data_IF_351579978420
#
_entry.id   IF_351579978420
#
_cell.length_a   1.000
_cell.length_b   1.000
_cell.length_c   1.000
_cell.angle_alpha   90.00
_cell.angle_beta   90.00
_cell.angle_gamma   90.00
#
_symmetry.space_group_name_H-M   'P 1'
#
loop_
_entity.id
_entity.type
_entity.pdbx_description
1 polymer ?
#
# COMPACT_ATOMS: atom_id res chain seq x y z
N UNK A 1 -46.16 -40.23 30.93
CA UNK A 1 -45.07 -39.52 31.41
C UNK A 1 -43.69 -40.40 30.96
N UNK A 2 -42.83 -39.88 30.33
CA UNK A 2 -41.40 -39.95 30.71
C UNK A 2 -40.37 -39.12 29.50
N UNK A 3 -39.95 -37.99 30.31
CA UNK A 3 -38.85 -37.24 29.13
C UNK A 3 -37.72 -37.90 29.56
N UNK A 4 -37.15 -37.69 28.48
CA UNK A 4 -35.69 -37.78 27.69
C UNK A 4 -35.28 -36.82 27.56
N UNK A 5 -34.54 -36.03 27.95
CA UNK A 5 -33.67 -34.58 27.85
C UNK A 5 -32.32 -35.15 26.84
N UNK A 6 -32.22 -34.54 25.92
CA UNK A 6 -30.77 -34.95 24.99
C UNK A 6 -30.27 -33.28 25.46
N UNK A 7 -29.27 -32.80 26.52
CA UNK A 7 -28.11 -31.99 26.30
C UNK A 7 -27.04 -32.56 25.47
N UNK A 8 -26.76 -32.03 24.15
CA UNK A 8 -25.57 -32.30 23.54
C UNK A 8 -24.23 -31.38 24.14
N UNK A 9 -23.42 -31.50 24.83
CA UNK A 9 -22.66 -30.61 24.73
C UNK A 9 -21.92 -30.69 23.45
N UNK A 10 -21.97 -28.56 22.96
CA UNK A 10 -21.24 -28.29 22.33
C UNK A 10 -20.11 -27.94 22.76
N UNK A 11 -19.04 -28.89 22.33
CA UNK A 11 -17.46 -28.76 22.71
C UNK A 11 -17.02 -27.49 21.59
N UNK A 12 -17.19 -26.14 21.86
CA UNK A 12 -16.91 -25.51 20.83
C UNK A 12 -15.05 -25.17 20.80
N UNK A 13 -14.49 -25.92 19.84
CA UNK A 13 -13.10 -25.83 19.42
C UNK A 13 -12.79 -23.94 19.17
N UNK A 14 -11.89 -23.74 20.07
CA UNK A 14 -11.45 -22.22 19.50
C UNK A 14 -10.52 -22.47 18.80
N UNK A 15 -10.78 -22.21 17.47
CA UNK A 15 -9.63 -21.81 16.16
C UNK A 15 -9.08 -20.57 16.39
N UNK A 16 -8.02 -21.33 16.58
CA UNK A 16 -6.44 -20.38 16.31
C UNK A 16 -6.95 -20.06 15.25
N UNK A 17 -6.89 -18.76 14.72
CA UNK A 17 -7.09 -17.86 13.29
C UNK A 17 -5.51 -17.72 13.34
N UNK A 18 -5.00 -18.32 13.19
CA UNK A 18 -3.55 -17.26 12.78
C UNK A 18 -3.36 -16.94 11.18
N UNK A 19 -3.40 -15.69 11.53
CA UNK A 19 -3.48 -14.71 10.14
C UNK A 19 -2.17 -15.10 9.73
N UNK A 20 -2.04 -15.99 8.58
CA UNK A 20 -0.34 -16.11 8.44
C UNK A 20 -0.30 -14.51 7.42
N UNK A 21 -0.09 -13.72 7.28
CA UNK A 21 0.72 -12.78 6.63
C UNK A 21 1.31 -13.12 5.64
N UNK A 22 1.00 -12.91 3.97
CA UNK A 22 1.74 -13.23 2.84
C UNK A 22 2.81 -12.58 2.50
N UNK A 23 2.89 -11.66 2.96
CA UNK A 23 4.67 -10.82 3.38
C UNK A 23 4.84 -10.97 4.66
N UNK A 24 6.40 -10.86 4.76
CA UNK A 24 7.07 -10.33 5.91
C UNK A 24 7.83 -9.33 5.75
N UNK A 25 7.79 -8.25 6.90
CA UNK A 25 9.06 -7.43 6.73
C UNK A 25 10.26 -7.45 6.98
N UNK A 26 11.02 -7.25 5.46
CA UNK A 26 12.51 -7.92 5.74
C UNK A 26 13.39 -6.01 5.71
N UNK A 27 14.17 -6.03 6.85
CA UNK A 27 14.98 -4.75 6.31
C UNK A 27 16.33 -5.35 6.31
N UNK A 28 17.24 -4.78 5.32
CA UNK A 28 18.45 -5.22 5.07
C UNK A 28 19.70 -4.07 4.75
N UNK A 29 20.37 -4.11 5.74
CA UNK A 29 21.52 -2.56 5.73
C UNK A 29 22.82 -3.10 5.16
N UNK A 30 23.42 -2.48 4.69
CA UNK A 30 25.30 -2.45 4.59
C UNK A 30 25.49 -1.36 4.95
N UNK A 31 26.91 -1.42 5.78
CA UNK A 31 27.54 -0.45 6.27
C UNK A 31 28.94 0.12 5.13
N UNK A 32 29.11 1.19 4.77
CA UNK A 32 30.23 1.74 4.12
C UNK A 32 30.61 3.30 4.69
N UNK A 33 31.84 3.46 4.87
CA UNK A 33 32.42 4.57 5.46
C UNK A 33 31.05 6.02 5.77
N UNK A 34 30.67 4.94 7.61
CA UNK A 34 29.98 6.29 8.14
C UNK A 34 28.23 6.06 7.25
N UNK A 35 28.03 5.80 6.57
CA UNK A 35 26.82 5.59 5.45
C UNK A 35 25.99 4.42 5.55
N UNK A 36 24.96 3.99 5.74
CA UNK A 36 24.17 2.73 6.03
C UNK A 36 23.29 2.54 4.25
N UNK A 37 23.41 1.98 3.75
CA UNK A 37 22.61 1.58 2.54
C UNK A 37 21.49 0.49 3.14
N UNK A 38 20.29 0.97 2.99
CA UNK A 38 19.63 -0.06 3.49
C UNK A 38 18.24 -0.44 2.51
N UNK A 39 17.64 -1.38 2.90
CA UNK A 39 16.61 -2.00 1.77
C UNK A 39 15.12 -2.28 2.63
N UNK A 40 14.35 -1.57 2.93
CA UNK A 40 12.89 -2.05 3.87
C UNK A 40 12.09 -2.84 2.70
N UNK A 41 10.97 -3.29 3.04
CA UNK A 41 10.08 -3.92 1.91
C UNK A 41 9.45 -5.37 2.65
N UNK A 42 8.15 -5.61 1.88
CA UNK A 42 7.75 -6.59 2.16
C UNK A 42 8.48 -7.75 1.54
N UNK A 43 8.70 -8.87 1.56
CA UNK A 43 9.38 -9.99 0.87
C UNK A 43 7.86 -10.71 0.51
N UNK A 44 7.26 -10.68 -0.68
CA UNK A 44 6.11 -12.06 -1.30
C UNK A 44 6.47 -12.50 -2.24
N UNK A 45 7.02 -13.67 -1.46
CA UNK A 45 7.31 -14.99 -2.55
C UNK A 45 6.19 -15.57 -3.10
N UNK A 46 5.08 -15.27 -2.97
CA UNK A 46 3.77 -15.56 -3.25
C UNK A 46 2.93 -15.20 -2.91
N UNK A 47 2.62 -13.72 -3.85
CA UNK A 47 1.47 -12.88 -4.10
C UNK A 47 1.25 -13.10 -5.40
N UNK A 48 -0.05 -13.14 -5.82
CA UNK A 48 -0.40 -12.97 -7.24
C UNK A 48 -0.93 -11.63 -7.36
N UNK A 49 -0.27 -11.08 -8.55
CA UNK A 49 0.04 -9.97 -9.35
C UNK A 49 -1.85 -9.48 -9.16
N UNK A 50 -2.04 -8.31 -8.52
CA UNK A 50 -3.52 -7.72 -8.36
C UNK A 50 -3.57 -7.17 -10.10
N UNK A 51 -4.70 -6.97 -10.81
CA UNK A 51 -5.14 -6.04 -11.55
C UNK A 51 -5.59 -5.35 -11.80
N UNK A 52 -5.83 -4.00 -11.98
CA UNK A 52 -7.47 -3.60 -12.58
C UNK A 52 -8.06 -4.34 -13.33
N UNK A 53 -9.51 -4.31 -12.85
CA UNK A 53 -10.94 -4.97 -13.52
C UNK A 53 -11.26 -3.95 -14.56
N UNK A 54 -11.38 -2.69 -14.45
CA UNK A 54 -11.72 -1.85 -14.99
C UNK A 54 -10.70 -0.59 -14.95
N UNK A 55 -10.81 0.12 -16.10
CA UNK A 55 -9.70 1.51 -16.31
C UNK A 55 -9.77 2.44 -15.14
N UNK A 56 -10.36 2.69 -14.55
CA UNK A 56 -10.67 3.73 -13.43
C UNK A 56 -10.72 2.97 -11.85
N UNK A 57 -10.30 1.61 -11.88
CA UNK A 57 -10.13 0.50 -11.03
C UNK A 57 -8.93 0.63 -10.57
N UNK A 58 -7.73 1.23 -10.28
CA UNK A 58 -6.66 1.33 -10.07
C UNK A 58 -6.78 1.40 -8.62
N UNK A 59 -7.15 1.92 -8.06
CA UNK A 59 -7.45 2.51 -6.44
C UNK A 59 -8.30 1.52 -5.76
N UNK A 60 -9.38 0.79 -6.26
CA UNK A 60 -10.13 -0.62 -5.57
C UNK A 60 -8.89 -1.51 -5.71
N UNK A 61 -8.40 -1.58 -6.66
CA UNK A 61 -7.07 -2.60 -7.04
C UNK A 61 -6.16 -2.90 -6.12
N UNK A 62 -5.71 -1.23 -5.93
CA UNK A 62 -4.48 -1.37 -4.62
C UNK A 62 -5.02 -1.70 -3.06
N UNK A 63 -6.46 -1.30 -2.95
CA UNK A 63 -6.94 -1.58 -1.74
C UNK A 63 -6.97 -3.77 -1.50
N UNK A 64 -7.59 -4.23 -2.54
CA UNK A 64 -7.54 -5.81 -2.71
C UNK A 64 -6.24 -5.71 -2.68
N UNK A 65 -5.10 -5.29 -3.40
CA UNK A 65 -3.58 -5.87 -2.79
C UNK A 65 -3.31 -5.74 -1.63
N UNK A 66 -3.61 -4.92 -0.60
CA UNK A 66 -2.84 -4.19 0.55
C UNK A 66 -3.56 -5.55 1.41
N UNK A 67 -4.94 -5.51 0.77
CA UNK A 67 -5.39 -6.79 1.94
C UNK A 67 -5.23 -8.25 1.62
N UNK A 68 -5.07 -8.29 0.67
CA UNK A 68 -4.24 -9.72 0.49
C UNK A 68 -3.28 -9.96 0.50
N UNK A 69 -2.57 -9.14 0.83
CA UNK A 69 -0.99 -8.90 1.35
C UNK A 69 -1.07 -8.95 2.70
N UNK A 70 -1.88 -8.85 3.25
CA UNK A 70 -2.31 -9.06 4.83
C UNK A 70 -2.99 -10.37 5.40
N UNK A 71 -3.23 -10.92 4.10
CA UNK A 71 -4.37 -12.23 4.33
C UNK A 71 -5.53 -12.52 4.28
N UNK A 72 -5.92 -11.44 3.67
CA UNK A 72 -7.64 -10.78 3.79
C UNK A 72 -8.20 -10.39 2.29
N UNK A 73 -8.41 -12.04 1.50
CA UNK A 73 -8.55 -11.79 0.07
C UNK A 73 -10.32 -11.19 -0.02
N UNK A 74 -9.95 -9.94 -0.94
CA UNK A 74 -11.43 -8.91 -0.99
C UNK A 74 -11.37 -8.87 -2.59
N UNK A 75 -12.87 -8.83 -3.29
CA UNK A 75 -13.28 -8.02 -4.29
C UNK A 75 -12.90 -6.39 -4.97
N UNK A 76 -12.46 -6.30 -6.11
CA UNK A 76 -12.33 -4.56 -6.31
C UNK A 76 -13.88 -4.20 -6.32
N UNK A 77 -14.91 -4.89 -6.51
CA UNK A 77 -16.30 -4.22 -6.85
C UNK A 77 -16.86 -4.47 -5.17
N UNK A 78 -16.14 -4.86 -4.17
CA UNK A 78 -16.64 -4.73 -3.04
C UNK A 78 -16.02 -3.09 -2.37
N UNK A 79 -15.46 -2.45 -2.47
CA UNK A 79 -14.68 -1.56 -2.62
C UNK A 79 -15.68 -0.43 -3.45
N UNK A 80 -15.42 -0.64 -4.74
CA UNK A 80 -16.56 0.07 -5.25
C UNK A 80 -17.94 0.14 -5.21
N UNK A 81 -18.67 -0.43 -4.69
CA UNK A 81 -19.67 -0.84 -4.07
C UNK A 81 -20.23 0.22 -2.68
N UNK A 82 -18.80 0.25 -2.25
CA UNK A 82 -18.92 0.60 -0.52
C UNK A 82 -19.14 2.18 -0.86
N UNK A 83 -18.34 2.27 -1.99
CA UNK A 83 -18.68 4.17 -2.21
C UNK A 83 -19.38 4.58 -3.42
N UNK A 84 -19.74 3.40 -4.12
CA UNK A 84 -20.80 4.20 -5.29
C UNK A 84 -22.00 3.48 -5.39
N UNK A 85 -21.94 2.33 -4.37
CA UNK A 85 -23.44 1.73 -4.02
C UNK A 85 -23.64 0.65 -5.13
N UNK A 86 -22.63 0.74 -6.22
CA UNK A 86 -22.83 0.11 -7.54
C UNK A 86 -21.70 -0.13 -7.95
N UNK A 87 -21.32 -1.14 -8.95
CA UNK A 87 -20.33 -1.57 -9.52
C UNK A 87 -20.32 -0.59 -10.54
N UNK A 88 -19.49 0.61 -10.99
CA UNK A 88 -19.28 1.69 -11.85
C UNK A 88 -17.83 1.45 -12.19
N UNK A 89 -17.36 1.78 -13.31
CA UNK A 89 -16.22 1.89 -13.82
C UNK A 89 -15.58 3.53 -13.44
N UNK A 90 -15.45 3.59 -12.05
CA UNK A 90 -15.12 5.07 -11.66
C UNK A 90 -14.34 5.21 -10.59
N UNK A 91 -13.27 6.51 -11.01
CA UNK A 91 -12.53 6.97 -10.06
C UNK A 91 -12.25 7.31 -8.56
N UNK A 92 -11.59 7.36 -7.96
CA UNK A 92 -11.47 7.71 -6.63
C UNK A 92 -10.83 8.62 -5.88
N UNK A 93 -11.24 9.55 -5.05
CA UNK A 93 -10.24 10.79 -4.64
C UNK A 93 -9.78 9.88 -3.40
N UNK A 94 -8.78 10.61 -2.74
CA UNK A 94 -7.98 10.87 -1.60
C UNK A 94 -9.00 9.98 -0.62
N UNK A 95 -10.34 10.99 0.50
CA UNK A 95 -11.19 10.54 0.77
C UNK A 95 -11.69 9.56 0.44
N UNK A 96 -12.44 9.44 -0.59
CA UNK A 96 -12.88 8.45 -0.95
C UNK A 96 -12.40 6.64 -1.16
N UNK A 97 -11.22 6.97 -1.29
CA UNK A 97 -10.18 5.75 -1.02
C UNK A 97 -10.47 5.06 0.86
N UNK A 98 -10.08 6.35 1.19
CA UNK A 98 -9.54 6.23 2.91
C UNK A 98 -11.71 5.76 3.39
N UNK A 99 -12.26 6.60 2.95
CA UNK A 99 -13.72 5.98 3.24
C UNK A 99 -13.99 4.55 2.84
N UNK A 100 -13.52 3.99 1.88
CA UNK A 100 -13.51 3.07 1.20
C UNK A 100 -13.15 1.48 2.16
N UNK A 101 -11.72 2.41 2.53
CA UNK A 101 -11.00 0.91 3.66
C UNK A 101 -11.42 1.25 4.81
N UNK A 102 -11.95 2.39 5.52
CA UNK A 102 -12.25 2.08 6.97
C UNK A 102 -13.69 1.72 7.04
N UNK A 103 -13.21 0.57 8.22
CA UNK A 103 -14.53 0.26 8.82
C UNK A 103 -14.94 -1.55 8.44
N UNK A 104 -16.08 -1.83 8.99
CA UNK A 104 -16.15 -3.65 9.09
C UNK A 104 -15.81 -4.00 7.36
N UNK A 105 -15.37 -5.24 7.21
CA UNK A 105 -14.97 -5.95 5.84
C UNK A 105 -15.26 -7.67 6.20
N UNK A 106 -15.83 -7.87 5.11
CA UNK A 106 -16.03 -9.18 4.95
C UNK A 106 -15.31 -10.18 3.75
N UNK A 107 -14.19 -11.06 3.95
CA UNK A 107 -13.19 -11.21 3.00
C UNK A 107 -13.93 -12.42 2.39
N UNK A 108 -13.86 -13.45 1.14
CA UNK A 108 -13.87 -14.05 -0.15
C UNK A 108 -14.13 -15.28 0.71
N UNK A 109 -13.40 -15.58 2.46
CA UNK A 109 -13.88 -17.05 2.30
C UNK A 109 -14.89 -17.24 4.27
N UNK A 110 -15.57 -15.54 4.14
CA UNK A 110 -16.39 -14.85 5.28
C UNK A 110 -15.54 -14.72 6.68
N UNK A 111 -14.60 -14.22 6.54
CA UNK A 111 -14.20 -14.01 7.72
C UNK A 111 -14.40 -12.54 7.91
N UNK A 112 -14.92 -12.17 8.99
CA UNK A 112 -14.95 -10.69 9.44
C UNK A 112 -13.59 -9.83 9.92
N UNK A 113 -13.07 -9.08 9.25
CA UNK A 113 -11.63 -8.08 10.00
C UNK A 113 -12.82 -6.26 10.01
N UNK A 114 -11.83 -5.62 11.17
CA UNK A 114 -11.85 -4.45 10.87
C UNK A 114 -10.58 -3.90 9.98
N UNK A 115 -11.04 -2.66 9.05
CA UNK A 115 -9.46 -1.99 8.34
C UNK A 115 -10.07 -0.38 8.50
N UNK A 116 -8.72 0.17 8.73
CA UNK A 116 -8.16 1.26 8.54
C UNK A 116 -7.54 2.26 8.11
N UNK A 117 -7.75 3.33 7.53
CA UNK A 117 -6.73 3.65 6.37
C UNK A 117 -6.91 6.05 7.15
N UNK A 118 -5.07 6.11 6.73
CA UNK A 118 -5.18 7.29 7.55
C UNK A 118 -3.66 7.86 5.94
N UNK A 119 -4.34 9.22 5.87
CA UNK A 119 -2.81 9.92 5.23
C UNK A 119 -1.81 10.06 5.91
N UNK A 120 -0.84 9.95 5.46
CA UNK A 120 0.33 10.26 6.08
C UNK A 120 0.55 12.05 5.22
N UNK A 121 0.55 12.81 6.01
CA UNK A 121 0.93 14.14 5.25
C UNK A 121 2.09 14.62 5.02
N UNK A 122 2.93 14.24 5.99
CA UNK A 122 4.60 14.11 6.54
C UNK A 122 5.07 13.81 5.36
N UNK A 123 4.93 12.41 4.89
CA UNK A 123 5.08 11.69 3.98
C UNK A 123 4.76 12.31 2.15
N UNK A 124 3.58 12.47 1.90
CA UNK A 124 3.01 13.40 1.29
C UNK A 124 3.23 14.97 0.93
N UNK A 125 4.10 15.33 1.06
CA UNK A 125 4.99 16.85 0.55
C UNK A 125 6.14 17.35 1.00
N UNK A 126 6.64 17.67 -0.38
CA UNK A 126 7.45 18.86 -1.01
C UNK A 126 8.08 18.99 -1.79
N UNK A 127 7.23 18.79 -2.77
CA UNK A 127 8.14 18.69 -4.76
C UNK A 127 8.52 20.17 -4.99
N UNK A 128 9.44 20.33 -4.67
CA UNK A 128 9.70 22.17 -4.84
C UNK A 128 9.64 22.40 -6.25
N UNK A 129 9.01 23.42 -6.48
CA UNK A 129 8.49 23.72 -7.67
C UNK A 129 9.45 24.37 -8.84
N UNK A 130 10.42 24.41 -8.38
CA UNK A 130 12.10 24.74 -9.51
C UNK A 130 12.09 24.34 -10.26
N UNK A 131 11.54 23.46 -10.88
CA UNK A 131 11.86 21.84 -12.16
C UNK A 131 11.01 22.36 -12.95
N UNK A 132 11.01 22.77 -14.13
CA UNK A 132 9.78 22.98 -15.45
C UNK A 132 9.28 21.64 -15.68
N UNK A 133 8.07 21.63 -15.64
CA UNK A 133 7.87 19.91 -16.52
C UNK A 133 8.54 19.59 -17.45
N UNK A 134 9.14 20.57 -18.29
CA UNK A 134 9.53 19.55 -19.92
C UNK A 134 10.96 19.35 -19.07
N UNK A 135 11.79 19.81 -18.01
CA UNK A 135 12.91 18.63 -17.88
C UNK A 135 12.62 17.87 -16.91
N UNK A 136 11.67 17.21 -16.65
CA UNK A 136 10.85 16.08 -16.17
C UNK A 136 12.02 14.82 -16.32
N UNK A 137 11.71 14.39 -17.66
CA UNK A 137 12.46 13.19 -17.77
C UNK A 137 13.65 13.18 -18.03
N UNK A 138 14.67 14.17 -17.51
CA UNK A 138 16.22 14.10 -17.37
C UNK A 138 16.89 14.52 -15.92
N UNK A 139 15.50 14.25 -15.00
CA UNK A 139 16.05 13.86 -13.75
C UNK A 139 16.38 12.56 -13.43
N UNK A 140 17.33 12.34 -13.14
CA UNK A 140 17.51 10.85 -12.65
C UNK A 140 16.76 10.64 -11.00
N UNK A 141 15.78 9.34 -11.16
CA UNK A 141 14.80 9.30 -10.14
C UNK A 141 15.81 9.44 -8.91
N UNK A 142 16.94 9.14 -8.39
CA UNK A 142 17.29 9.55 -7.19
C UNK A 142 17.07 10.97 -6.74
N UNK A 143 17.40 11.82 -7.69
CA UNK A 143 16.85 13.58 -7.48
C UNK A 143 15.51 13.84 -7.05
N UNK A 144 14.79 13.10 -7.61
CA UNK A 144 13.19 13.30 -7.29
C UNK A 144 12.57 12.66 -6.17
N UNK A 145 13.44 11.30 -5.58
CA UNK A 145 13.17 10.94 -4.30
C UNK A 145 13.54 11.82 -3.46
N UNK A 146 15.22 12.89 -3.35
CA UNK A 146 15.48 13.84 -2.39
C UNK A 146 14.34 14.55 -2.27
N UNK A 147 13.19 15.19 -2.77
CA UNK A 147 11.91 15.90 -2.81
C UNK A 147 10.78 15.19 -1.49
N UNK A 148 11.34 14.17 -0.98
CA UNK A 148 10.66 13.74 0.08
C UNK A 148 11.00 14.41 1.64
N UNK A 149 10.54 15.10 2.09
CA UNK A 149 11.26 15.44 3.20
C UNK A 149 11.28 14.20 4.16
N UNK A 150 12.99 14.59 5.07
CA UNK A 150 13.37 13.77 5.61
C UNK A 150 12.39 12.86 6.83
N UNK A 151 11.61 13.67 7.50
CA UNK A 151 10.42 13.26 8.15
C UNK A 151 9.59 12.43 7.39
N UNK A 152 8.84 12.92 6.02
CA UNK A 152 8.29 11.99 5.55
C UNK A 152 8.90 10.54 4.74
N UNK A 153 10.13 11.07 4.50
CA UNK A 153 11.25 9.64 4.32
C UNK A 153 11.34 8.81 5.38
N UNK A 154 11.23 9.01 6.55
CA UNK A 154 11.47 8.50 7.72
C UNK A 154 10.42 7.62 7.97
N UNK A 155 9.08 8.33 7.97
CA UNK A 155 7.73 7.68 7.70
C UNK A 155 7.31 6.14 7.16
N UNK A 156 7.67 6.89 5.86
CA UNK A 156 7.91 5.41 4.62
C UNK A 156 8.72 4.50 4.49
N UNK A 157 9.77 4.81 5.33
CA UNK A 157 10.19 3.43 6.02
C UNK A 157 9.97 3.02 6.70
N UNK A 158 9.62 3.89 8.20
CA UNK A 158 8.79 2.96 9.30
C UNK A 158 7.93 2.41 9.16
N UNK A 159 6.25 2.63 7.90
CA UNK A 159 5.48 1.78 7.60
C UNK A 159 6.37 0.38 7.25
N UNK A 160 7.06 0.60 5.80
CA UNK A 160 7.71 -0.63 5.33
C UNK A 160 8.33 -1.73 6.98
N UNK A 161 9.26 -1.19 7.19
CA UNK A 161 9.94 -1.85 8.42
C UNK A 161 8.90 -2.70 9.39
N UNK A 162 7.75 -1.82 9.61
CA UNK A 162 7.08 -2.87 10.00
C UNK A 162 6.07 -3.82 9.05
N UNK A 163 6.36 -3.81 7.71
CA UNK A 163 5.58 -4.85 6.77
C UNK A 163 4.19 -4.25 6.44
N UNK A 164 3.87 -2.63 6.83
CA UNK A 164 2.75 -2.11 5.89
C UNK A 164 2.71 -1.72 4.59
N UNK A 165 2.32 -1.84 3.49
CA UNK A 165 2.39 -1.61 2.44
C UNK A 165 1.43 -0.53 2.52
N UNK A 166 1.72 0.61 1.36
CA UNK A 166 0.95 1.98 1.23
C UNK A 166 0.57 1.67 -0.22
N UNK A 167 -0.41 2.83 -0.07
CA UNK A 167 -1.22 3.01 -0.99
C UNK A 167 -0.54 4.47 -1.80
N UNK A 168 0.19 4.96 -2.82
CA UNK A 168 0.63 5.80 -3.07
C UNK A 168 -0.38 6.56 -4.55
N UNK A 169 -1.22 7.72 -4.39
CA UNK A 169 -1.73 8.60 -5.42
C UNK A 169 -0.94 9.62 -6.03
N UNK A 170 -0.85 9.31 -7.76
CA UNK A 170 0.17 9.99 -8.74
C UNK A 170 -0.97 10.76 -9.17
N UNK A 171 -0.62 12.40 -9.57
CA UNK A 171 -1.37 12.92 -10.43
C UNK A 171 -0.44 12.99 -11.51
N UNK A 172 -0.85 12.55 -12.58
CA UNK A 172 0.01 13.02 -13.97
C UNK A 172 -0.41 12.08 -15.24
N UNK A 173 -1.22 11.11 -15.02
CA UNK A 173 -2.33 10.57 -15.76
C UNK A 173 -3.75 11.10 -15.88
N UNK A 174 -4.09 10.92 -17.23
CA UNK A 174 -5.32 11.50 -17.57
C UNK A 174 -6.55 11.57 -16.40
N UNK A 175 -6.66 10.58 -15.59
CA UNK A 175 -7.60 9.90 -14.61
C UNK A 175 -6.79 9.97 -12.96
N UNK A 176 -5.85 10.46 -12.90
CA UNK A 176 -5.08 9.77 -11.96
C UNK A 176 -4.34 8.03 -11.75
N UNK A 177 -3.21 7.70 -10.89
CA UNK A 177 -3.15 6.82 -10.94
C UNK A 177 -3.26 6.24 -9.40
N UNK A 178 -2.91 5.05 -9.13
CA UNK A 178 -2.54 4.39 -7.82
C UNK A 178 -1.68 3.27 -8.05
N UNK A 179 -1.17 3.17 -6.97
CA UNK A 179 -0.24 2.02 -6.71
C UNK A 179 0.15 2.08 -5.50
N UNK A 180 0.45 0.40 -5.02
CA UNK A 180 0.80 0.07 -3.85
C UNK A 180 2.43 0.10 -3.64
N UNK A 181 2.61 0.74 -2.89
CA UNK A 181 4.18 0.96 -2.12
C UNK A 181 4.83 -0.48 -1.41
N UNK A 182 5.47 -0.81 -1.61
CA UNK A 182 6.14 -2.65 -1.17
C UNK A 182 7.72 -2.31 -0.83
N UNK A 183 8.31 -1.87 -1.11
CA UNK A 183 9.77 -1.71 -0.95
C UNK A 183 10.25 -0.67 -0.77
N UNK A 184 11.33 0.37 -0.28
CA UNK A 184 12.40 1.19 -0.21
C UNK A 184 13.81 0.85 -0.52
N UNK A 185 14.54 1.24 -1.29
CA UNK A 185 16.39 1.32 -0.95
C UNK A 185 16.27 2.94 -0.70
N UNK A 186 17.36 3.15 0.57
CA UNK A 186 17.55 4.38 1.12
C UNK A 186 19.08 4.24 2.10
N UNK A 187 19.76 5.36 2.10
CA UNK A 187 20.96 5.60 2.37
C UNK A 187 19.92 6.38 4.39
N UNK A 188 20.81 6.21 5.08
CA UNK A 188 20.75 6.49 6.68
C UNK A 188 22.11 6.58 6.99
N UNK A 189 22.18 7.83 7.37
CA UNK A 189 24.00 8.71 7.35
C UNK A 189 23.78 8.97 9.35
N UNK A 190 24.96 9.03 10.09
CA UNK A 190 24.95 8.77 11.14
C UNK A 190 23.75 9.60 12.40
N UNK A 191 23.49 10.75 12.05
CA UNK A 191 22.11 11.75 12.19
C UNK A 191 21.01 11.25 11.73
N UNK A 192 20.67 10.03 11.19
CA UNK A 192 19.60 9.56 10.79
C UNK A 192 19.00 10.00 9.50
N UNK A 193 19.43 11.05 9.44
CA UNK A 193 18.99 11.33 7.98
C UNK A 193 18.76 10.14 6.55
N UNK A 194 17.32 10.72 6.20
CA UNK A 194 16.99 9.37 5.13
C UNK A 194 16.95 10.28 3.87
N UNK A 195 17.97 9.02 3.16
CA UNK A 195 17.66 9.98 1.36
C UNK A 195 17.02 8.69 0.92
N UNK A 196 16.02 8.85 0.28
CA UNK A 196 15.26 7.81 -0.39
C UNK A 196 16.13 7.31 -1.59
N UNK A 197 16.39 6.35 -2.60
CA UNK A 197 17.21 6.08 -3.88
C UNK A 197 16.06 4.91 -4.44
N UNK A 198 15.32 4.15 -4.25
CA UNK A 198 14.37 3.72 -4.64
C UNK A 198 12.83 3.20 -4.14
N UNK A 199 12.01 3.54 -5.09
CA UNK A 199 10.46 3.02 -4.43
C UNK A 199 10.32 1.88 -4.85
N UNK A 200 9.52 0.34 -4.54
CA UNK A 200 9.62 -0.29 -5.50
C UNK A 200 7.72 -0.49 -5.24
N UNK A 201 7.19 -0.05 -6.15
CA UNK A 201 5.33 -0.25 -6.44
C UNK A 201 4.86 -1.84 -7.06
N UNK A 202 3.57 -1.87 -6.63
CA UNK A 202 2.47 -3.17 -7.48
C UNK A 202 1.79 -2.11 -8.05
N UNK A 203 1.67 -2.13 -9.38
CA UNK A 203 1.20 -1.50 -10.37
C UNK A 203 0.00 -2.40 -10.45
N UNK A 204 -1.23 -1.78 -10.58
CA UNK A 204 -2.28 -2.49 -10.98
C UNK A 204 -3.06 -2.47 -12.24
N UNK A 205 -1.96 -1.63 -13.32
CA UNK A 205 -2.14 -1.08 -14.42
C UNK A 205 -2.05 -2.24 -15.51
N UNK A 206 -2.62 -2.88 -16.30
CA UNK A 206 -2.59 -3.98 -17.15
C UNK A 206 -1.48 -4.14 -17.65
N UNK A 207 -1.01 -2.83 -18.53
CA UNK A 207 0.21 -2.66 -19.32
C UNK A 207 1.37 -2.63 -18.92
N UNK A 208 1.23 -2.59 -17.51
CA UNK A 208 2.74 -2.16 -16.72
C UNK A 208 3.56 -3.32 -16.31
N UNK A 209 4.56 -3.39 -15.78
CA UNK A 209 4.72 -4.71 -14.87
C UNK A 209 4.57 -4.60 -13.58
N UNK A 210 3.83 -5.37 -12.81
CA UNK A 210 2.98 -5.52 -11.83
C UNK A 210 4.04 -4.86 -10.61
N UNK A 211 5.30 -5.77 -10.62
CA UNK A 211 6.29 -5.49 -9.57
C UNK A 211 7.53 -3.97 -10.67
N UNK A 212 7.60 -2.79 -10.13
CA UNK A 212 8.31 -2.02 -10.88
C UNK A 212 8.68 -1.04 -9.93
N UNK A 213 9.70 0.05 -10.48
CA UNK A 213 10.23 1.32 -9.79
C UNK A 213 9.47 1.87 -9.72
N UNK A 214 8.81 2.94 -9.06
CA UNK A 214 8.36 4.50 -9.57
C UNK A 214 9.18 5.24 -10.06
N UNK A 215 8.98 5.46 -11.24
CA UNK A 215 9.81 6.76 -11.89
C UNK A 215 9.53 8.24 -11.26
N UNK A 216 10.87 8.58 -11.71
CA UNK A 216 11.40 10.04 -11.10
C UNK A 216 9.59 11.65 -11.58
N UNK A 217 8.99 11.01 -12.83
CA UNK A 217 7.97 11.69 -13.44
C UNK A 217 6.76 11.69 -12.55
N UNK A 218 6.69 9.78 -11.88
CA UNK A 218 5.45 9.74 -10.96
C UNK A 218 5.44 10.40 -9.41
N UNK A 219 7.00 10.28 -8.83
CA UNK A 219 7.48 10.64 -7.80
C UNK A 219 7.54 12.58 -7.01
N UNK A 220 7.07 13.25 -8.64
CA UNK A 220 6.99 14.36 -8.74
C UNK A 220 5.33 14.70 -8.84
N UNK A 221 4.58 13.72 -8.96
CA UNK A 221 3.14 13.66 -9.25
C UNK A 221 2.63 12.76 -7.99
N UNK A 222 3.38 12.48 -6.72
CA UNK A 222 2.79 11.47 -5.59
C UNK A 222 2.03 12.77 -4.79
N UNK A 223 0.87 12.84 -4.78
CA UNK A 223 -0.59 13.79 -4.45
C UNK A 223 -0.79 13.58 -2.76
N UNK A 224 -0.62 11.70 -2.92
CA UNK A 224 -1.16 11.16 -1.55
C UNK A 224 -0.41 9.93 -1.40
N UNK A 225 -0.09 9.86 0.28
CA UNK A 225 0.43 8.35 0.47
C UNK A 225 -0.72 8.17 1.61
N UNK A 226 -1.34 6.75 1.57
CA UNK A 226 -2.60 6.50 2.49
C UNK A 226 -1.67 4.94 3.34
N UNK A 227 -1.43 5.45 4.78
CA UNK A 227 -1.16 4.07 5.61
C UNK A 227 -2.46 3.06 5.54
N UNK A 228 -2.22 1.72 5.59
CA UNK A 228 -4.11 0.31 5.59
C UNK A 228 -3.38 -0.03 6.86
N UNK A 229 -4.41 -0.43 7.90
CA UNK A 229 -3.91 -1.69 8.76
C UNK A 229 -4.97 -2.33 8.83
N UNK A 230 -4.82 -3.31 9.88
CA UNK A 230 -6.71 -4.20 9.91
C UNK A 230 -6.31 -4.85 11.10
N UNK A 231 -7.43 -4.51 11.68
CA UNK A 231 -8.16 -5.20 13.28
C UNK A 231 -8.58 -6.29 13.29
#
# INVERSE_FOLDING_TARGET
>A
MNLMNRRSLMTGIAALCASTSVGHAATRCSASGGIQTCTSGLELSKFDPVRQRCEEWCWAACIQAVFSMKGRETAQEWAVEKIFGSNTCRGATTPQIIQAINGEWIDQYGFKFRAGAERLPDAAMSVSTSVLPQQADKIPSNAALNMFSNDGAKRVVAELDAGNPLIIGVAGAAIGHATVLTAATYTKDSNGFIGLKELVVRDPWPANPNRRTLQASEVRGVMTIVRVWLD
#
